data_IF_245666113296
#
_entry.id   IF_245666113296
#
_cell.length_a   1.000
_cell.length_b   1.000
_cell.length_c   1.000
_cell.angle_alpha   90.00
_cell.angle_beta   90.00
_cell.angle_gamma   90.00
#
_symmetry.space_group_name_H-M   'P 1'
#
loop_
_entity.id
_entity.type
_entity.pdbx_description
1 polymer ?
#
# COMPACT_ATOMS: atom_id res chain seq x y z
N UNK A 1 -5.23 -10.27 -5.24
CA UNK A 1 -4.88 -9.40 -4.47
C UNK A 1 -5.36 -8.41 -4.68
N UNK A 2 -5.81 -7.31 -3.53
CA UNK A 2 -7.00 -6.18 -4.22
C UNK A 2 -6.48 -4.95 -4.34
N UNK A 3 -6.87 -4.64 -5.82
CA UNK A 3 -6.26 -3.51 -6.69
C UNK A 3 -6.22 -2.18 -6.15
N UNK A 4 -7.25 -1.98 -5.53
CA UNK A 4 -8.50 -0.57 -5.53
C UNK A 4 -8.80 -0.36 -4.06
N UNK A 5 -9.09 0.46 -3.16
CA UNK A 5 -9.52 1.00 -1.97
C UNK A 5 -11.16 1.42 -2.28
N UNK A 6 -11.62 1.59 -3.60
CA UNK A 6 -13.07 1.92 -3.95
C UNK A 6 -14.10 0.49 -3.27
N UNK A 7 -14.94 0.71 -3.18
CA UNK A 7 -15.85 -0.16 -2.53
C UNK A 7 -15.99 -1.28 -3.77
N UNK A 8 -16.75 -2.88 -3.57
CA UNK A 8 -17.41 -3.55 -5.02
C UNK A 8 -18.94 -2.28 -5.27
N UNK A 9 -19.30 -1.91 -4.49
CA UNK A 9 -20.57 -1.08 -5.39
C UNK A 9 -20.08 -0.02 -6.04
N UNK A 10 -18.88 0.67 -5.01
CA UNK A 10 -18.58 2.02 -6.27
C UNK A 10 -17.69 1.39 -7.83
N UNK A 11 -17.42 0.28 -7.90
CA UNK A 11 -16.96 -0.23 -8.69
C UNK A 11 -18.25 -0.45 -9.77
N UNK A 12 -18.97 -1.97 -9.16
CA UNK A 12 -20.15 -1.79 -9.87
C UNK A 12 -21.04 -0.51 -10.52
N UNK A 13 -21.21 0.72 -9.93
CA UNK A 13 -22.01 1.60 -10.12
C UNK A 13 -21.40 2.47 -11.18
N UNK A 14 -20.00 2.73 -11.05
CA UNK A 14 -19.10 3.02 -12.15
C UNK A 14 -19.25 2.60 -13.17
N UNK A 15 -18.72 1.12 -13.04
CA UNK A 15 -19.18 0.09 -14.52
C UNK A 15 -20.22 0.32 -15.30
N UNK A 16 -21.61 0.05 -14.29
CA UNK A 16 -22.79 0.37 -15.16
C UNK A 16 -23.19 1.92 -15.59
N UNK A 17 -22.50 2.61 -14.87
CA UNK A 17 -23.16 4.33 -15.64
C UNK A 17 -21.84 4.30 -16.86
N UNK A 18 -21.16 4.06 -16.63
CA UNK A 18 -19.75 4.21 -17.98
C UNK A 18 -20.31 3.21 -19.49
N UNK A 19 -20.48 1.94 -18.96
CA UNK A 19 -21.00 1.00 -20.07
C UNK A 19 -22.39 1.19 -20.65
N UNK A 20 -23.18 2.07 -20.03
CA UNK A 20 -24.48 2.50 -20.75
C UNK A 20 -24.66 3.36 -22.02
N UNK A 21 -23.24 3.45 -22.39
CA UNK A 21 -22.97 4.68 -23.67
C UNK A 21 -21.68 4.36 -24.14
N UNK A 22 -21.29 3.07 -24.44
CA UNK A 22 -20.06 2.74 -25.20
C UNK A 22 -19.98 0.89 -24.89
N UNK A 23 -19.60 0.84 -26.57
CA UNK A 23 -19.76 -0.74 -26.68
C UNK A 23 -18.34 -1.42 -26.33
N UNK A 24 -17.10 -0.25 -26.19
CA UNK A 24 -15.92 -1.10 -25.70
C UNK A 24 -15.39 0.18 -24.98
N UNK A 25 -14.60 -0.50 -23.72
CA UNK A 25 -14.00 0.10 -22.95
C UNK A 25 -12.13 1.80 -23.55
N UNK A 26 -12.25 1.46 -24.94
CA UNK A 26 -11.82 1.85 -24.93
C UNK A 26 -11.58 3.53 -25.85
N UNK A 27 -13.23 3.38 -26.30
CA UNK A 27 -14.15 4.94 -26.49
C UNK A 27 -14.15 5.31 -25.32
N UNK A 28 -13.56 5.45 -23.74
CA UNK A 28 -13.68 6.29 -22.74
C UNK A 28 -12.06 7.01 -22.88
N UNK A 29 -11.71 6.87 -23.86
CA UNK A 29 -10.38 7.52 -24.06
C UNK A 29 -10.19 8.51 -25.07
N UNK A 30 -11.71 8.70 -25.48
CA UNK A 30 -11.39 9.57 -27.07
C UNK A 30 -11.21 11.15 -26.75
N UNK A 31 -10.55 12.14 -27.03
CA UNK A 31 -10.85 13.40 -27.00
C UNK A 31 -11.81 13.98 -26.49
N UNK A 32 -12.88 13.32 -27.11
CA UNK A 32 -14.29 14.23 -26.89
C UNK A 32 -15.30 13.61 -26.04
N UNK A 33 -14.93 12.50 -25.20
CA UNK A 33 -15.34 11.42 -23.96
C UNK A 33 -15.40 12.61 -22.65
N UNK A 34 -16.41 12.99 -22.25
CA UNK A 34 -16.94 13.21 -20.79
C UNK A 34 -17.74 12.10 -20.13
N UNK A 35 -17.50 12.20 -19.21
CA UNK A 35 -18.33 10.67 -18.01
C UNK A 35 -19.48 11.48 -18.46
N UNK A 36 -20.73 10.31 -17.78
CA UNK A 36 -22.23 11.10 -17.41
C UNK A 36 -22.20 11.39 -16.07
N UNK A 37 -23.49 12.07 -15.87
CA UNK A 37 -23.33 12.32 -14.51
C UNK A 37 -23.52 11.21 -13.28
N UNK A 38 -22.70 11.93 -12.02
CA UNK A 38 -21.97 10.88 -10.90
C UNK A 38 -23.15 9.76 -10.67
N UNK A 39 -23.00 8.52 -10.63
CA UNK A 39 -24.06 7.69 -9.80
C UNK A 39 -24.31 8.00 -8.43
N UNK A 40 -25.05 7.67 -8.19
CA UNK A 40 -25.99 8.17 -6.68
C UNK A 40 -24.97 8.08 -5.28
N UNK A 41 -24.51 6.73 -5.70
CA UNK A 41 -23.35 6.42 -4.80
C UNK A 41 -21.84 7.13 -4.91
N UNK A 42 -21.81 7.58 -5.30
CA UNK A 42 -20.40 8.16 -5.90
C UNK A 42 -20.51 9.52 -5.81
N UNK A 43 -19.80 10.36 -5.10
CA UNK A 43 -19.47 11.49 -4.60
C UNK A 43 -19.33 12.45 -5.75
N UNK A 44 -19.77 13.70 -6.33
CA UNK A 44 -19.91 14.26 -7.69
C UNK A 44 -18.29 14.62 -7.85
N UNK A 45 -17.80 15.30 -7.03
CA UNK A 45 -16.59 15.92 -6.93
C UNK A 45 -15.45 14.86 -6.75
N UNK A 46 -15.72 13.66 -6.91
CA UNK A 46 -14.68 12.23 -6.96
C UNK A 46 -15.08 11.74 -8.14
N UNK A 47 -16.35 12.14 -8.88
CA UNK A 47 -16.28 10.95 -10.34
C UNK A 47 -15.49 10.78 -11.24
N UNK A 48 -14.93 11.77 -11.89
CA UNK A 48 -14.09 12.70 -12.75
C UNK A 48 -12.73 11.40 -12.71
N UNK A 49 -12.41 11.14 -11.32
CA UNK A 49 -11.33 10.47 -11.05
C UNK A 49 -11.75 9.29 -10.70
N UNK A 50 -13.13 8.87 -10.34
CA UNK A 50 -13.29 6.73 -10.42
C UNK A 50 -13.80 6.52 -11.39
N UNK A 51 -13.94 7.37 -12.66
CA UNK A 51 -14.72 6.86 -13.62
C UNK A 51 -13.15 6.71 -14.94
N UNK A 52 -12.62 7.83 -14.67
CA UNK A 52 -10.96 6.98 -15.47
C UNK A 52 -10.31 5.91 -15.08
N UNK A 53 -10.19 5.85 -13.49
CA UNK A 53 -9.70 5.21 -12.75
C UNK A 53 -10.32 3.15 -13.28
N UNK A 54 -11.76 3.33 -13.35
CA UNK A 54 -12.34 2.24 -13.58
C UNK A 54 -12.29 1.98 -14.90
N UNK A 55 -12.82 3.25 -15.85
CA UNK A 55 -12.59 2.87 -17.41
C UNK A 55 -11.04 1.98 -17.67
N UNK A 56 -9.54 2.50 -16.88
CA UNK A 56 -8.73 2.16 -17.11
C UNK A 56 -8.38 0.57 -17.29
N UNK A 57 -8.54 0.33 -15.80
CA UNK A 57 -9.03 -1.11 -15.51
C UNK A 57 -9.75 -1.94 -16.71
N UNK A 58 -10.75 -1.56 -16.63
CA UNK A 58 -11.82 -2.58 -17.40
C UNK A 58 -11.00 -2.42 -18.42
N UNK A 59 -10.49 -1.66 -18.89
CA UNK A 59 -9.57 -1.89 -20.45
C UNK A 59 -8.55 -2.65 -20.63
N UNK A 60 -7.79 -2.83 -19.46
CA UNK A 60 -6.97 -3.81 -18.99
C UNK A 60 -7.64 -5.31 -18.99
N UNK A 61 -8.62 -5.45 -18.09
CA UNK A 61 -9.46 -6.48 -17.94
C UNK A 61 -9.94 -7.00 -19.38
N UNK A 62 -10.48 -6.10 -20.41
CA UNK A 62 -11.09 -6.90 -21.25
C UNK A 62 -10.19 -7.34 -22.04
N UNK A 63 -8.97 -6.80 -22.53
CA UNK A 63 -7.94 -7.27 -23.47
C UNK A 63 -7.05 -8.49 -23.01
N UNK A 64 -7.15 -8.91 -21.48
CA UNK A 64 -6.61 -10.17 -20.72
C UNK A 64 -7.42 -10.81 -21.17
N UNK A 65 -9.36 -10.91 -20.66
CA UNK A 65 -10.02 -11.96 -20.98
C UNK A 65 -9.75 -12.21 -22.85
N UNK A 66 -10.10 -11.13 -23.88
CA UNK A 66 -10.17 -11.33 -24.93
C UNK A 66 -8.96 -11.56 -25.70
N UNK A 67 -7.46 -11.41 -25.19
CA UNK A 67 -6.54 -11.83 -25.71
C UNK A 67 -5.60 -12.14 -25.08
N UNK A 68 -5.75 -12.32 -23.92
CA UNK A 68 -4.64 -12.86 -23.07
C UNK A 68 -3.73 -11.81 -22.46
N UNK A 69 -2.66 -12.69 -21.43
CA UNK A 69 -1.83 -12.31 -20.60
C UNK A 69 -0.71 -11.22 -21.73
N UNK A 70 0.19 -11.92 -22.55
CA UNK A 70 0.90 -11.89 -23.41
C UNK A 70 0.89 -10.83 -24.25
N UNK A 71 -0.67 -10.37 -24.70
CA UNK A 71 -1.17 -9.10 -25.35
C UNK A 71 -1.50 -7.72 -24.56
N UNK A 72 -1.94 -8.10 -23.40
CA UNK A 72 -2.01 -7.21 -22.39
C UNK A 72 -0.48 -6.45 -21.87
N UNK A 73 0.37 -7.72 -21.45
CA UNK A 73 1.74 -6.80 -21.31
C UNK A 73 2.46 -6.05 -22.51
N UNK A 74 2.10 -6.62 -23.67
CA UNK A 74 2.40 -5.76 -24.97
C UNK A 74 1.97 -4.16 -24.60
N UNK A 75 0.36 -4.31 -24.35
CA UNK A 75 -0.37 -3.29 -24.63
C UNK A 75 0.03 -2.13 -23.70
N UNK A 76 -0.10 -2.76 -21.82
CA UNK A 76 0.01 -1.92 -21.12
C UNK A 76 1.25 -1.84 -19.97
N UNK A 77 2.54 -2.56 -20.22
CA UNK A 77 3.05 -3.59 -19.57
C UNK A 77 3.94 -1.78 -19.20
N UNK A 78 3.76 -1.45 -20.69
CA UNK A 78 4.41 0.55 -20.23
C UNK A 78 3.51 1.76 -20.25
N UNK A 79 2.59 1.62 -19.71
CA UNK A 79 1.92 2.17 -19.30
C UNK A 79 1.80 3.54 -18.32
N UNK A 80 1.89 4.59 -18.58
CA UNK A 80 2.58 5.83 -17.66
C UNK A 80 1.33 5.87 -16.14
N UNK A 81 -0.08 5.17 -16.21
CA UNK A 81 -1.35 5.31 -15.36
C UNK A 81 -0.95 4.14 -14.37
N UNK A 82 -0.57 4.41 -13.56
CA UNK A 82 -0.93 3.49 -12.42
C UNK A 82 -1.55 2.16 -12.29
N UNK A 83 -3.07 3.05 -12.59
CA UNK A 83 -4.21 1.47 -12.60
C UNK A 83 -3.96 0.74 -13.64
N UNK A 84 -3.21 0.79 -14.92
CA UNK A 84 -3.23 0.34 -16.21
C UNK A 84 -1.72 -1.27 -15.67
N UNK A 85 -0.88 -0.19 -14.90
CA UNK A 85 -0.06 -1.54 -14.38
C UNK A 85 -0.15 -1.94 -13.46
N UNK A 86 -1.06 -1.33 -12.54
CA UNK A 86 -1.42 -2.42 -11.37
C UNK A 86 -2.11 -3.12 -11.29
N UNK A 87 -3.15 -3.38 -12.92
CA UNK A 87 -3.94 -4.55 -12.89
C UNK A 87 -3.55 -5.00 -13.73
N UNK A 88 -2.75 -4.62 -14.75
CA UNK A 88 -1.28 -6.18 -15.54
C UNK A 88 -0.73 -6.54 -14.24
N UNK A 89 0.20 -5.63 -13.51
CA UNK A 89 0.85 -6.82 -12.30
C UNK A 89 0.03 -7.37 -11.13
N UNK A 90 -1.26 -7.09 -11.28
CA UNK A 90 -2.21 -8.04 -10.33
C UNK A 90 -2.06 -9.33 -11.26
N UNK A 91 -2.63 -9.72 -12.48
CA UNK A 91 -2.84 -10.78 -12.71
C UNK A 91 -1.74 -11.36 -13.24
N UNK A 92 -0.55 -10.75 -13.39
CA UNK A 92 0.58 -11.40 -13.59
C UNK A 92 1.32 -12.01 -11.86
N UNK A 93 1.09 -11.64 -10.98
CA UNK A 93 0.96 -12.25 -9.83
C UNK A 93 -0.02 -13.56 -9.68
N UNK A 94 -1.51 -13.25 -9.65
CA UNK A 94 -1.68 -14.42 -10.09
C UNK A 94 -1.93 -15.57 -10.80
N UNK A 95 -0.65 -15.32 -11.63
CA UNK A 95 0.04 -17.11 -12.45
C UNK A 95 1.36 -16.78 -12.12
N UNK A 96 2.28 -16.26 -10.82
CA UNK A 96 3.11 -16.48 -10.53
C UNK A 96 4.40 -16.25 -11.59
N UNK A 97 3.70 -14.63 -12.96
CA UNK A 97 4.55 -14.29 -13.51
C UNK A 97 5.33 -12.54 -13.40
N UNK A 98 4.70 -12.12 -12.07
CA UNK A 98 5.16 -10.86 -11.26
C UNK A 98 6.74 -10.82 -11.09
N UNK A 99 7.20 -10.00 -11.93
CA UNK A 99 8.71 -9.66 -11.78
C UNK A 99 9.09 -7.94 -10.57
N UNK A 100 9.87 -8.57 -10.25
CA UNK A 100 10.23 -6.97 -9.80
C UNK A 100 10.39 -6.34 -10.19
N UNK A 101 10.81 -5.82 -11.81
CA UNK A 101 10.50 -4.36 -12.64
C UNK A 101 9.20 -4.08 -13.00
N UNK A 102 8.49 -5.08 -12.91
CA UNK A 102 7.17 -4.51 -13.24
C UNK A 102 6.52 -4.04 -11.57
N UNK A 103 6.72 -4.55 -10.50
CA UNK A 103 6.55 -3.72 -9.68
C UNK A 103 6.81 -2.51 -9.28
N UNK A 104 8.24 -2.24 -9.51
CA UNK A 104 9.14 -1.47 -9.27
C UNK A 104 8.78 -0.28 -10.06
N UNK A 105 8.28 -0.09 -11.15
CA UNK A 105 7.50 0.52 -12.37
C UNK A 105 6.36 0.86 -12.09
N UNK A 106 5.54 0.36 -11.69
CA UNK A 106 4.52 0.65 -11.19
C UNK A 106 4.48 1.90 -9.85
N UNK A 107 5.33 1.53 -9.11
CA UNK A 107 5.83 2.49 -8.00
C UNK A 107 6.11 3.92 -8.06
N UNK A 108 6.54 4.01 -9.43
CA UNK A 108 7.25 4.91 -10.00
C UNK A 108 6.04 5.82 -10.93
N UNK A 109 5.27 5.44 -11.09
CA UNK A 109 4.13 6.01 -11.74
C UNK A 109 3.39 7.45 -10.48
N UNK A 110 2.83 8.15 -11.20
CA UNK A 110 1.91 9.07 -10.62
C UNK A 110 0.68 8.19 -9.59
N UNK A 111 0.62 8.82 -8.53
CA UNK A 111 0.28 8.04 -7.61
C UNK A 111 -1.56 8.59 -8.03
N UNK A 112 -2.23 7.33 -8.22
CA UNK A 112 -3.84 7.45 -7.91
C UNK A 112 -4.28 6.63 -6.77
N UNK A 113 -4.83 7.51 -5.98
CA UNK A 113 -5.65 7.58 -4.67
C UNK A 113 -6.51 6.40 -4.70
N UNK A 114 -7.10 5.85 -5.99
CA UNK A 114 -7.80 4.89 -5.60
C UNK A 114 -7.16 3.24 -5.59
N UNK A 115 -5.97 3.31 -5.91
CA UNK A 115 -4.91 2.36 -5.89
C UNK A 115 -4.71 1.80 -4.29
N UNK A 116 -5.27 -0.04 -3.87
CA UNK A 116 -4.54 -0.10 -2.79
C UNK A 116 -3.15 -0.55 -3.24
N UNK A 117 -2.00 -0.04 -3.20
CA UNK A 117 -0.43 -0.08 -3.04
C UNK A 117 -0.17 -0.95 -1.92
N UNK A 118 -0.58 -1.56 -0.78
CA UNK A 118 0.11 -1.84 0.23
C UNK A 118 0.01 -3.86 -0.40
N UNK A 119 -0.93 -4.49 -1.50
CA UNK A 119 -0.25 -5.63 -1.97
C UNK A 119 0.66 -5.52 -2.98
N UNK A 120 1.28 -4.50 -3.32
CA UNK A 120 2.09 -3.86 -3.97
C UNK A 120 3.32 -4.08 -3.45
N UNK A 121 3.57 -3.58 -2.53
CA UNK A 121 4.68 -3.12 -1.75
C UNK A 121 5.02 -4.48 -0.69
N UNK A 122 3.95 -5.68 -0.43
CA UNK A 122 4.48 -6.48 -0.05
C UNK A 122 4.74 -7.30 -0.95
N UNK A 123 4.52 -7.30 -2.34
CA UNK A 123 5.04 -7.96 -3.68
C UNK A 123 6.43 -7.17 -3.97
N UNK A 124 6.79 -6.39 -4.04
CA UNK A 124 7.59 -5.85 -4.18
C UNK A 124 9.43 -6.45 -3.19
N UNK A 125 8.88 -6.32 -2.18
CA UNK A 125 9.83 -7.01 -1.05
C UNK A 125 9.95 -8.55 -1.18
N UNK A 126 8.90 -9.25 -1.06
CA UNK A 126 8.70 -10.41 -1.67
C UNK A 126 9.92 -10.92 -2.89
N UNK A 127 9.87 -9.99 -3.91
CA UNK A 127 10.57 -10.38 -5.06
C UNK A 127 11.71 -10.03 -5.42
N UNK A 128 11.69 -8.73 -4.15
CA UNK A 128 13.46 -8.19 -3.87
C UNK A 128 14.10 -8.54 -3.17
N UNK A 129 14.34 -10.11 -2.64
CA UNK A 129 14.83 -10.27 -1.53
C UNK A 129 16.48 -10.61 -1.71
N UNK A 130 16.94 -11.06 -2.15
CA UNK A 130 18.27 -10.90 -3.05
C UNK A 130 18.67 -9.42 -3.49
N UNK A 131 17.62 -8.63 -3.97
CA UNK A 131 17.81 -6.83 -3.91
C UNK A 131 17.55 -5.77 -3.27
N UNK A 132 17.92 -6.02 -1.88
CA UNK A 132 17.89 -5.62 -0.36
C UNK A 132 17.72 -3.96 -0.55
N UNK A 133 18.77 -3.62 -1.45
CA UNK A 133 19.15 -2.16 -1.60
C UNK A 133 18.29 -1.36 -2.65
N UNK A 134 17.97 -2.18 -3.80
CA UNK A 134 16.75 -1.33 -4.43
C UNK A 134 15.48 -1.87 -4.43
N UNK A 135 15.42 -2.70 -3.49
CA UNK A 135 13.88 -2.44 -3.02
C UNK A 135 13.64 -1.45 -2.11
N UNK A 136 14.80 -1.26 -1.69
CA UNK A 136 14.55 -0.38 0.07
C UNK A 136 14.94 1.57 -0.93
N UNK A 137 15.23 1.87 -1.98
CA UNK A 137 15.14 2.91 -2.78
C UNK A 137 13.84 3.21 -3.03
N UNK A 138 13.20 2.11 -4.01
CA UNK A 138 12.19 2.18 -4.57
C UNK A 138 11.06 1.93 -3.56
N UNK A 139 10.56 1.95 -2.76
CA UNK A 139 9.75 1.80 -1.22
C UNK A 139 10.34 3.43 -0.94
N UNK A 140 11.65 3.74 -0.34
CA UNK A 140 11.79 5.14 0.19
C UNK A 140 11.17 6.08 -0.68
N UNK A 141 11.49 5.72 -2.08
CA UNK A 141 10.82 6.86 -3.33
C UNK A 141 9.31 6.82 -3.49
N UNK A 142 8.77 5.64 -3.20
CA UNK A 142 7.33 5.46 -3.23
C UNK A 142 6.62 6.22 -1.71
N UNK A 143 7.43 6.13 -0.51
CA UNK A 143 6.84 6.47 0.58
C UNK A 143 6.72 8.04 0.37
N UNK A 144 7.90 8.92 -0.36
CA UNK A 144 7.58 10.53 -0.19
C UNK A 144 7.11 10.55 -1.31
N UNK A 145 6.57 10.10 -2.67
CA UNK A 145 5.43 10.78 -3.51
C UNK A 145 4.55 10.14 -2.87
N UNK A 146 4.00 9.42 -2.13
CA UNK A 146 2.94 9.11 -1.29
C UNK A 146 2.28 10.13 -0.51
N UNK A 147 3.84 10.64 0.66
CA UNK A 147 3.16 11.15 1.76
C UNK A 147 2.87 12.70 0.97
N UNK A 148 3.59 13.05 0.09
CA UNK A 148 4.09 14.23 -0.51
C UNK A 148 2.35 14.87 -1.76
N UNK A 149 1.39 13.93 -1.85
CA UNK A 149 0.14 13.76 -2.71
C UNK A 149 -0.92 14.57 -1.34
N UNK A 150 -1.49 16.10 -1.91
CA UNK A 150 -2.28 16.34 -1.70
C UNK A 150 -4.00 15.56 -1.67
N UNK A 151 -3.89 14.99 -1.09
CA UNK A 151 -4.84 13.70 -1.54
C UNK A 151 -6.70 14.28 0.13
N UNK A 152 -7.65 14.13 -1.03
CA UNK A 152 -8.82 14.76 -0.04
C UNK A 152 -9.35 12.97 0.36
N UNK A 153 -8.81 12.08 -0.09
CA UNK A 153 -9.53 10.78 0.28
C UNK A 153 -9.49 10.46 1.77
N UNK A 154 -10.98 10.01 2.24
CA UNK A 154 -11.17 9.36 3.28
C UNK A 154 -9.45 8.94 4.32
N UNK A 155 -9.37 9.29 5.41
CA UNK A 155 -8.06 8.26 6.17
C UNK A 155 -6.59 8.42 5.05
N UNK A 156 -6.31 9.30 4.35
CA UNK A 156 -5.39 9.22 3.91
C UNK A 156 -4.12 9.70 4.43
N UNK A 157 -4.29 10.04 5.69
CA UNK A 157 -3.31 10.50 6.59
C UNK A 157 -2.44 8.93 7.27
N UNK A 158 -3.68 8.03 7.39
CA UNK A 158 -3.46 6.69 8.19
C UNK A 158 -3.34 6.04 7.62
N UNK A 159 -3.36 5.89 6.15
CA UNK A 159 -2.29 5.29 4.72
C UNK A 159 -1.13 5.76 4.45
N UNK A 160 -0.49 7.28 4.89
CA UNK A 160 0.66 7.54 4.39
C UNK A 160 0.87 7.36 5.85
N UNK A 161 0.69 6.96 7.12
CA UNK A 161 1.39 6.08 8.62
C UNK A 161 1.71 4.86 8.01
N UNK A 162 0.36 4.18 7.77
CA UNK A 162 0.88 2.39 7.54
C UNK A 162 1.94 2.10 6.18
N UNK A 163 2.29 3.26 5.18
CA UNK A 163 3.10 3.22 4.32
C UNK A 163 4.47 3.20 4.84
N UNK A 164 4.62 4.53 5.59
CA UNK A 164 5.65 4.93 5.86
C UNK A 164 6.11 3.63 7.93
N UNK A 165 4.91 2.66 8.39
CA UNK A 165 5.52 1.77 9.04
C UNK A 165 5.93 0.70 8.49
N UNK A 166 5.67 0.57 7.64
CA UNK A 166 6.14 -0.14 6.36
C UNK A 166 7.51 -0.55 5.93
N UNK A 167 8.00 0.96 5.75
CA UNK A 167 8.99 1.65 5.18
C UNK A 167 10.49 1.51 6.66
N UNK A 168 9.54 1.93 7.84
CA UNK A 168 10.87 1.33 8.96
C UNK A 168 10.80 -0.11 9.40
N UNK A 169 10.19 -0.74 8.98
CA UNK A 169 10.27 -2.31 9.56
C UNK A 169 10.62 -3.08 8.20
N UNK A 170 10.99 -2.28 7.07
CA UNK A 170 12.16 -2.54 5.66
C UNK A 170 13.39 -2.33 6.16
N UNK A 171 13.33 -1.21 6.85
CA UNK A 171 15.06 -0.93 7.57
C UNK A 171 15.21 -1.72 8.21
N UNK A 172 15.03 -1.96 9.05
CA UNK A 172 15.13 -3.53 10.38
C UNK A 172 15.60 -4.69 9.42
N UNK A 173 14.70 -5.28 8.56
CA UNK A 173 14.68 -5.83 7.48
C UNK A 173 16.21 -5.91 7.13
N UNK A 174 16.74 -5.01 6.66
CA UNK A 174 18.17 -4.41 5.95
C UNK A 174 19.00 -4.02 7.06
N UNK A 175 18.93 -4.05 8.11
CA UNK A 175 20.24 -3.94 9.17
C UNK A 175 20.74 -2.43 9.62
N UNK A 176 19.44 -1.54 9.06
CA UNK A 176 19.06 -0.24 8.99
C UNK A 176 18.41 -0.14 10.27
N UNK A 177 19.12 -0.30 11.41
CA UNK A 177 17.92 -0.12 12.79
C UNK A 177 18.43 1.04 13.19
N UNK A 178 19.43 2.05 12.72
CA UNK A 178 19.10 3.46 13.22
C UNK A 178 18.03 4.55 12.88
N UNK A 179 17.99 3.95 11.01
CA UNK A 179 17.45 5.26 10.34
C UNK A 179 15.31 3.92 10.82
N UNK A 180 15.11 3.06 11.11
CA UNK A 180 13.94 2.33 11.27
C UNK A 180 13.52 3.01 12.80
N UNK A 181 14.32 3.22 13.90
CA UNK A 181 14.08 3.38 15.16
C UNK A 181 13.82 4.80 14.82
N UNK A 182 14.25 5.82 14.32
CA UNK A 182 13.98 7.51 13.80
C UNK A 182 12.79 7.68 13.58
N UNK A 183 12.72 6.80 12.43
CA UNK A 183 10.94 6.81 11.95
C UNK A 183 10.20 6.00 12.76
N UNK A 184 10.17 4.84 13.58
CA UNK A 184 9.22 4.50 14.47
C UNK A 184 8.87 5.68 15.64
N UNK A 185 10.19 6.61 15.84
CA UNK A 185 10.14 6.97 16.81
C UNK A 185 9.18 8.41 16.45
N UNK A 186 9.61 8.73 15.82
CA UNK A 186 8.74 9.88 15.18
C UNK A 186 7.48 10.05 14.64
N UNK A 187 7.03 8.65 14.57
CA UNK A 187 5.69 8.29 14.13
C UNK A 187 5.04 7.71 15.71
N UNK A 188 5.84 7.17 16.62
CA UNK A 188 5.11 6.86 17.85
C UNK A 188 5.02 8.73 18.68
N UNK A 189 5.68 9.89 18.62
CA UNK A 189 5.60 10.62 19.06
C UNK A 189 4.56 11.55 17.96
N UNK A 190 3.72 11.74 16.66
CA UNK A 190 2.86 12.20 16.57
C UNK A 190 1.87 11.70 16.66
N UNK A 191 1.42 10.12 16.57
CA UNK A 191 0.20 9.21 16.83
C UNK A 191 -0.13 8.82 18.20
N UNK A 192 0.83 8.81 19.10
CA UNK A 192 1.46 7.94 20.33
C UNK A 192 0.15 6.76 20.35
N UNK A 193 0.44 5.79 18.94
CA UNK A 193 -0.32 4.72 18.76
C UNK A 193 0.62 3.06 19.64
N UNK A 194 -0.34 2.69 20.02
CA UNK A 194 -0.47 1.13 21.09
C UNK A 194 0.61 0.39 19.40
N UNK A 195 -0.47 0.47 18.10
CA UNK A 195 0.41 -0.10 17.01
C UNK A 195 1.76 0.22 16.76
N UNK A 196 1.78 1.35 16.46
CA UNK A 196 3.13 1.76 16.31
C UNK A 196 4.11 1.03 17.38
N UNK A 197 3.99 0.79 18.72
CA UNK A 197 5.31 0.63 19.41
C UNK A 197 5.19 -1.38 19.19
N UNK A 198 3.94 -1.53 18.95
CA UNK A 198 3.82 -3.35 18.88
C UNK A 198 4.16 -3.42 17.55
N UNK A 199 4.33 -2.84 16.42
CA UNK A 199 4.70 -2.92 15.13
C UNK A 199 6.42 -3.24 15.10
N UNK A 200 6.70 -1.64 15.53
CA UNK A 200 8.36 -1.74 16.01
C UNK A 200 8.98 -3.28 16.87
N UNK A 201 8.44 -3.56 17.87
CA UNK A 201 8.62 -4.53 18.71
C UNK A 201 9.00 -5.51 17.96
N UNK A 202 7.70 -5.98 17.36
CA UNK A 202 7.87 -7.27 16.19
C UNK A 202 8.67 -7.02 15.01
N UNK A 203 8.74 -6.05 14.80
CA UNK A 203 10.40 -6.41 13.55
C UNK A 203 11.45 -6.23 14.06
N UNK A 204 11.39 -5.90 15.06
CA UNK A 204 13.22 -5.94 15.75
C UNK A 204 13.01 -7.20 16.20
N UNK A 205 12.39 -7.73 17.16
CA UNK A 205 12.14 -9.20 17.37
C UNK A 205 12.50 -10.44 16.22
N UNK A 206 11.70 -10.03 15.37
CA UNK A 206 12.01 -10.76 13.69
C UNK A 206 13.33 -10.64 13.78
N UNK A 207 14.03 -9.71 12.81
CA UNK A 207 15.98 -9.39 13.35
C UNK A 207 16.67 -9.83 14.43
N UNK A 208 16.00 -10.44 15.57
CA UNK A 208 17.05 -10.82 16.57
C UNK A 208 17.47 -9.66 17.07
N UNK A 209 16.82 -8.42 16.67
CA UNK A 209 17.40 -7.27 18.06
C UNK A 209 16.53 -7.25 19.27
N UNK A 210 16.85 -7.90 20.15
CA UNK A 210 16.04 -8.22 21.38
C UNK A 210 15.85 -6.86 22.26
N UNK A 211 16.97 -6.19 22.36
CA UNK A 211 17.10 -5.16 23.01
C UNK A 211 16.19 -3.78 22.84
N UNK A 212 16.07 -3.60 21.45
CA UNK A 212 15.22 -2.94 21.06
C UNK A 212 13.79 -3.21 20.81
N UNK A 213 13.61 -4.77 20.62
CA UNK A 213 12.14 -5.05 20.72
C UNK A 213 11.72 -4.64 22.21
N UNK A 214 12.69 -5.12 23.37
CA UNK A 214 12.22 -5.04 24.71
C UNK A 214 12.11 -3.41 24.68
N UNK A 215 12.37 -2.52 24.57
CA UNK A 215 12.81 -0.96 24.82
C UNK A 215 11.28 -0.51 23.39
N UNK A 216 10.91 -1.11 22.74
CA UNK A 216 9.56 -1.03 21.98
C UNK A 216 7.92 -1.22 22.57
N UNK A 217 8.63 -2.59 23.30
CA UNK A 217 7.31 -3.54 24.28
C UNK A 217 7.47 -2.28 25.13
N UNK A 218 8.48 -1.31 26.19
CA UNK A 218 8.17 -0.63 27.45
C UNK A 218 7.33 0.84 26.77
N UNK A 219 7.47 1.31 25.47
CA UNK A 219 6.94 2.26 25.28
C UNK A 219 5.27 1.96 24.71
N UNK A 220 5.08 0.45 24.61
CA UNK A 220 3.91 -0.14 24.58
C UNK A 220 3.13 -0.49 25.66
N UNK A 221 3.98 -0.59 26.56
CA UNK A 221 3.44 -0.85 27.99
C UNK A 221 2.68 0.86 28.67
N UNK A 222 4.05 1.78 28.51
CA UNK A 222 3.73 3.05 28.90
C UNK A 222 1.99 3.90 28.06
N UNK A 223 2.23 3.37 26.66
CA UNK A 223 0.94 3.93 26.30
C UNK A 223 -0.27 3.14 26.49
N UNK A 224 -0.32 1.87 26.67
CA UNK A 224 -1.32 1.14 27.32
C UNK A 224 -1.83 1.49 28.76
N UNK A 225 -1.09 1.59 29.32
CA UNK A 225 -1.35 2.54 30.80
C UNK A 225 -1.94 3.79 30.27
N UNK A 226 -1.87 5.21 30.08
CA UNK A 226 -1.97 5.97 29.47
C UNK A 226 -3.84 6.04 28.88
N UNK A 227 -4.12 5.05 27.69
CA UNK A 227 -5.20 4.96 27.57
C UNK A 227 -6.24 3.48 28.92
N UNK A 228 -5.98 3.68 29.53
CA UNK A 228 -6.12 2.30 30.50
C UNK A 228 -6.47 1.35 29.87
N UNK A 229 -5.67 0.87 29.82
CA UNK A 229 -5.46 -1.00 29.43
C UNK A 229 -4.62 -1.50 29.98
N UNK A 230 -4.75 -1.28 31.67
CA UNK A 230 -3.47 -1.74 32.57
C UNK A 230 -3.33 -3.57 32.30
N UNK A 231 -4.12 -4.17 31.88
CA UNK A 231 -3.88 -5.45 31.78
C UNK A 231 -3.23 -5.53 30.65
N UNK A 232 -3.41 -5.19 29.38
CA UNK A 232 -2.21 -5.27 28.61
C UNK A 232 -0.88 -4.47 28.61
N UNK A 233 -0.82 -3.48 29.40
CA UNK A 233 0.63 -3.00 30.02
C UNK A 233 1.34 -3.97 30.84
N UNK A 234 0.45 -4.86 31.52
CA UNK A 234 1.42 -5.79 32.42
C UNK A 234 1.79 -6.61 31.88
N UNK A 235 0.90 -7.44 30.62
CA UNK A 235 1.71 -8.72 29.56
C UNK A 235 2.77 -8.06 28.51
N UNK A 236 2.85 -6.22 28.20
CA UNK A 236 3.76 -6.19 27.33
C UNK A 236 5.53 -5.92 28.52
N UNK A 237 5.12 -5.84 29.37
CA UNK A 237 5.91 -5.80 30.62
C UNK A 237 6.48 -6.93 30.82
N UNK A 238 5.63 -8.21 31.23
CA UNK A 238 5.88 -9.46 31.35
C UNK A 238 6.95 -9.82 30.32
N UNK A 239 6.57 -9.69 28.89
CA UNK A 239 7.12 -10.13 27.86
C UNK A 239 8.29 -9.44 27.66
N UNK A 240 8.58 -8.02 28.01
CA UNK A 240 10.09 -7.65 27.98
C UNK A 240 10.54 -8.41 28.94
N UNK A 241 10.16 -8.67 30.17
CA UNK A 241 11.32 -9.45 31.47
C UNK A 241 11.52 -10.70 30.85
N UNK A 242 10.69 -11.69 30.11
CA UNK A 242 10.68 -12.90 29.81
C UNK A 242 11.78 -13.01 28.60
N UNK A 243 11.96 -11.69 27.74
CA UNK A 243 13.15 -11.61 27.04
C UNK A 243 14.16 -11.33 27.44
N UNK A 244 14.75 -10.80 28.64
CA UNK A 244 15.60 -10.02 28.88
C UNK A 244 16.17 -10.98 30.13
N UNK A 245 15.35 -12.23 31.10
CA UNK A 245 16.02 -13.52 31.41
C UNK A 245 16.32 -14.42 29.93
N UNK A 246 15.93 -14.19 28.77
CA UNK A 246 16.56 -15.57 27.90
C UNK A 246 18.14 -14.68 27.58
N UNK A 247 18.38 -13.86 27.21
CA UNK A 247 19.67 -13.19 27.25
C UNK A 247 20.68 -13.30 28.55
N UNK A 248 20.35 -13.53 29.21
CA UNK A 248 21.25 -13.67 30.61
C UNK A 248 21.86 -15.09 30.72
#
# INVERSE_FOLDING_TARGET
>A
MRISWLSPDDVGAARNALSARHDTWGAHFRDDFTPGPAPAAIDEGRWPQVAEHVARAERVVEVLHEQGFDAAMERFGASEHAIELATVTAAAAAVERATFDMVRELLRCEIDECIAYGGFLDLLCSLGTERQEHTLATYEHFCEAFASLPSRQPMWAERVATVRDGLAALYVVCGRFQEAHELFSQRHEQERTLLVALGASRAYLAAGEVGRAMLWLGKGAERADEIGRGAMAQRLRDKAEALRARQS
#
